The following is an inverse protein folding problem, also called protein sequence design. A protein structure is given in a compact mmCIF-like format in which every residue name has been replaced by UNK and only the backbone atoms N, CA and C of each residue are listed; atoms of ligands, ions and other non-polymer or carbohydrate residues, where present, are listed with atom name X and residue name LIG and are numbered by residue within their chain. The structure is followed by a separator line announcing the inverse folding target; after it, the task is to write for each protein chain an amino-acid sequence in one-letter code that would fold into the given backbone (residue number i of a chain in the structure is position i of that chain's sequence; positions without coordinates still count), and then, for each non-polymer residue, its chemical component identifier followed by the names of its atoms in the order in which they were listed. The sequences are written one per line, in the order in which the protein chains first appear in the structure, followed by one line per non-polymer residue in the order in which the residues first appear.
data_IF_052137055205
#
_entry.id   IF_052137055205
#
_cell.length_a   1.000
_cell.length_b   1.000
_cell.length_c   1.000
_cell.angle_alpha   90.00
_cell.angle_beta   90.00
_cell.angle_gamma   90.00
#
_symmetry.space_group_name_H-M   'P 1'
#
loop_
_entity.id
_entity.type
_entity.pdbx_description
1 polymer ?
#
# COMPACT_ATOMS: atom_id res chain seq x y z
N UNK A 1 -14.94 -21.97 26.33
CA UNK A 1 -16.09 -21.81 27.28
C UNK A 1 -16.06 -20.60 27.65
N UNK A 2 -17.54 -20.23 26.89
CA UNK A 2 -18.48 -19.10 27.09
C UNK A 2 -18.05 -17.85 27.73
N UNK A 3 -17.57 -16.54 27.51
CA UNK A 3 -18.61 -15.51 27.70
C UNK A 3 -17.99 -14.02 26.92
N UNK A 4 -18.05 -13.35 26.31
CA UNK A 4 -18.73 -11.87 25.83
C UNK A 4 -17.57 -10.91 25.27
N UNK A 5 -17.47 -10.29 23.98
CA UNK A 5 -16.70 -9.65 23.54
C UNK A 5 -16.99 -8.60 24.87
N UNK A 6 -15.85 -7.64 24.32
CA UNK A 6 -15.91 -6.37 25.95
C UNK A 6 -16.94 -5.39 25.29
N UNK A 7 -17.97 -5.12 26.22
CA UNK A 7 -19.09 -4.62 26.28
C UNK A 7 -19.20 -3.19 25.77
N UNK A 8 -17.98 -3.05 24.35
CA UNK A 8 -17.50 -1.60 24.25
C UNK A 8 -18.00 -2.09 22.49
N UNK A 9 -18.09 -2.96 21.83
CA UNK A 9 -18.27 -2.93 20.37
C UNK A 9 -20.24 -3.23 19.82
N UNK A 10 -20.90 -3.25 21.66
CA UNK A 10 -22.47 -3.19 20.93
C UNK A 10 -22.81 -2.13 21.54
N UNK A 11 -21.74 -0.96 21.47
CA UNK A 11 -22.37 0.64 21.91
C UNK A 11 -22.33 1.37 20.92
N UNK A 12 -22.15 1.22 19.42
CA UNK A 12 -22.25 1.82 18.42
C UNK A 12 -23.77 1.47 18.31
N UNK A 13 -24.45 2.92 18.70
CA UNK A 13 -25.86 3.20 19.46
C UNK A 13 -26.54 4.33 18.35
N UNK A 14 -27.90 3.66 17.67
CA UNK A 14 -28.25 4.86 17.30
C UNK A 14 -29.20 5.59 17.93
N UNK A 15 -28.33 7.03 17.70
CA UNK A 15 -29.09 8.15 18.57
C UNK A 15 -27.82 9.33 19.61
N UNK A 16 -26.43 8.60 19.30
CA UNK A 16 -26.02 9.46 20.10
C UNK A 16 -25.54 10.86 19.84
N UNK A 17 -25.30 12.37 19.94
CA UNK A 17 -25.35 13.05 19.06
C UNK A 17 -23.29 13.09 19.04
N UNK A 18 -23.43 13.32 17.38
CA UNK A 18 -21.81 13.26 16.88
C UNK A 18 -21.15 13.89 17.87
N UNK A 19 -19.90 12.94 18.24
CA UNK A 19 -18.77 13.70 19.21
C UNK A 19 -18.33 14.32 17.98
N UNK A 20 -17.23 15.57 18.14
CA UNK A 20 -16.55 16.21 17.11
C UNK A 20 -15.64 15.35 16.27
N UNK A 21 -15.38 15.72 15.24
CA UNK A 21 -14.62 15.37 14.31
C UNK A 21 -13.57 14.26 14.91
N UNK A 22 -12.95 15.21 15.72
CA UNK A 22 -11.85 14.73 16.61
C UNK A 22 -12.07 13.47 16.98
N UNK A 23 -13.43 13.38 18.12
CA UNK A 23 -13.51 12.31 18.78
C UNK A 23 -13.71 10.78 17.90
N UNK A 24 -14.78 10.97 16.48
CA UNK A 24 -15.00 10.33 15.22
C UNK A 24 -13.54 9.49 14.83
N UNK A 25 -12.97 10.46 14.62
CA UNK A 25 -11.36 10.09 14.37
C UNK A 25 -10.52 9.21 15.49
N UNK A 26 -10.53 9.44 16.48
CA UNK A 26 -10.10 9.12 17.79
C UNK A 26 -10.56 7.54 17.67
N UNK A 27 -11.97 7.05 17.38
CA UNK A 27 -12.89 6.24 17.59
C UNK A 27 -12.65 4.76 16.31
N UNK A 28 -12.30 5.73 15.32
CA UNK A 28 -12.03 4.58 14.01
C UNK A 28 -10.58 4.24 13.58
N UNK A 29 -9.86 4.87 14.29
CA UNK A 29 -8.26 5.08 14.62
C UNK A 29 -7.31 3.99 15.92
N UNK A 30 -8.38 3.88 16.98
CA UNK A 30 -8.56 2.95 18.26
C UNK A 30 -8.33 1.31 17.73
N UNK A 31 -8.94 1.17 17.01
CA UNK A 31 -9.35 -0.80 16.84
C UNK A 31 -7.85 -1.41 17.22
N UNK A 32 -7.19 -2.63 17.98
CA UNK A 32 -6.63 -3.16 17.95
C UNK A 32 -5.78 -4.03 17.08
N UNK A 33 -6.58 -4.04 15.58
CA UNK A 33 -6.24 -4.66 14.56
C UNK A 33 -5.50 -3.78 13.85
N UNK A 34 -5.24 -2.09 13.84
CA UNK A 34 -4.61 -1.46 13.24
C UNK A 34 -2.73 -1.64 13.76
N UNK A 35 -2.83 -1.93 14.78
CA UNK A 35 -1.41 -2.03 16.01
C UNK A 35 -1.18 -3.53 16.18
N UNK A 36 -0.68 -4.14 15.36
CA UNK A 36 -0.29 -5.14 15.51
C UNK A 36 1.47 -5.33 15.51
N UNK A 37 1.79 -5.87 16.63
CA UNK A 37 3.64 -6.25 16.46
C UNK A 37 4.00 -7.63 16.46
N UNK A 38 4.98 -8.14 16.14
CA UNK A 38 5.68 -9.68 16.33
C UNK A 38 7.16 -8.96 16.25
N UNK A 39 7.85 -9.96 16.82
CA UNK A 39 8.98 -10.00 16.88
C UNK A 39 10.24 -10.93 16.12
N UNK A 40 10.87 -11.26 15.38
CA UNK A 40 11.52 -12.27 14.90
C UNK A 40 12.58 -12.63 15.88
N UNK A 41 13.21 -13.29 15.97
CA UNK A 41 13.68 -13.50 16.98
C UNK A 41 15.27 -13.24 16.17
N UNK A 42 16.41 -13.23 17.61
CA UNK A 42 17.67 -12.62 16.83
C UNK A 42 18.26 -13.81 15.88
N UNK A 43 19.09 -13.53 15.38
CA UNK A 43 19.99 -14.21 14.42
C UNK A 43 21.15 -13.89 14.18
N UNK A 44 22.01 -14.57 14.86
CA UNK A 44 24.08 -14.22 14.67
C UNK A 44 24.34 -12.68 15.41
N UNK A 45 24.61 -11.84 14.21
CA UNK A 45 25.31 -10.52 14.85
C UNK A 45 23.63 -9.83 14.46
N UNK A 46 22.35 -10.26 13.98
CA UNK A 46 21.63 -8.79 13.81
C UNK A 46 20.23 -9.78 14.98
N UNK A 47 20.08 -8.07 15.97
CA UNK A 47 19.05 -8.24 17.13
C UNK A 47 17.41 -8.58 16.66
N UNK A 48 17.12 -8.92 17.55
CA UNK A 48 15.37 -9.36 17.11
C UNK A 48 14.72 -8.10 16.44
N UNK A 49 14.01 -8.42 15.20
CA UNK A 49 13.03 -7.88 14.31
C UNK A 49 12.25 -7.39 14.39
N UNK A 50 11.48 -6.05 14.97
CA UNK A 50 9.97 -5.86 15.20
C UNK A 50 9.26 -5.70 13.87
N UNK A 51 8.35 -5.99 13.53
CA UNK A 51 8.18 -6.11 12.27
C UNK A 51 6.13 -5.60 13.09
N UNK A 52 6.05 -4.52 12.58
CA UNK A 52 4.36 -3.86 13.35
C UNK A 52 3.66 -4.20 10.99
N UNK A 53 2.17 -4.10 11.67
CA UNK A 53 1.53 -4.87 10.92
C UNK A 53 -0.25 -4.40 11.00
N UNK A 54 -0.96 -4.36 10.35
CA UNK A 54 -2.57 -3.84 10.59
C UNK A 54 -3.42 -4.83 9.86
N UNK A 55 -4.59 -5.09 9.73
CA UNK A 55 -5.41 -5.61 9.28
C UNK A 55 -6.83 -5.01 8.91
N UNK A 56 -7.34 -4.24 7.62
CA UNK A 56 -8.40 -4.12 7.48
C UNK A 56 -9.19 -4.83 6.84
N UNK A 57 -10.89 -4.81 7.22
CA UNK A 57 -11.50 -5.77 7.38
C UNK A 57 -11.98 -6.93 8.29
N UNK A 58 -12.59 -7.52 7.95
CA UNK A 58 -12.97 -8.66 9.12
C UNK A 58 -11.21 -9.55 9.76
N UNK A 59 -11.53 -9.24 11.41
CA UNK A 59 -10.48 -9.75 11.63
C UNK A 59 -9.77 -11.17 12.01
N UNK A 60 -8.56 -11.29 12.33
CA UNK A 60 -8.35 -13.21 12.62
C UNK A 60 -9.16 -13.97 13.40
N UNK A 61 -9.11 -15.06 12.59
CA UNK A 61 -10.19 -16.10 12.97
C UNK A 61 -11.21 -16.22 12.20
N UNK A 62 -12.06 -15.08 11.72
CA UNK A 62 -12.98 -15.47 10.48
C UNK A 62 -13.02 -16.33 8.80
N UNK A 63 -13.53 -16.99 8.64
CA UNK A 63 -13.22 -17.76 7.28
C UNK A 63 -13.37 -16.41 6.10
N UNK A 64 -12.87 -16.12 5.86
CA UNK A 64 -12.45 -15.24 4.73
C UNK A 64 -11.57 -14.88 3.75
N UNK A 65 -11.35 -14.54 2.83
CA UNK A 65 -10.41 -14.10 2.04
C UNK A 65 -9.54 -13.33 2.35
N UNK A 66 -8.12 -13.33 1.98
CA UNK A 66 -6.97 -12.45 2.54
C UNK A 66 -5.94 -12.38 1.45
N UNK A 67 -5.33 -10.91 1.70
CA UNK A 67 -5.02 -10.14 0.62
C UNK A 67 -3.68 -9.72 1.56
N UNK A 68 -2.56 -10.11 1.09
CA UNK A 68 -1.20 -9.76 1.74
C UNK A 68 -0.78 -8.72 1.19
N UNK A 69 -0.75 -7.43 1.83
CA UNK A 69 -0.26 -6.10 1.06
C UNK A 69 1.43 -5.56 1.46
N UNK A 70 1.85 -5.66 0.38
CA UNK A 70 3.53 -5.02 0.50
C UNK A 70 3.14 -3.60 -0.51
N UNK A 71 3.12 -3.06 0.75
CA UNK A 71 3.18 -1.18 0.33
C UNK A 71 4.36 -0.51 0.65
N UNK A 72 4.61 0.36 -0.14
CA UNK A 72 6.02 1.27 0.02
C UNK A 72 6.44 1.17 1.60
N UNK A 73 7.60 1.73 1.32
CA UNK A 73 8.32 2.40 2.54
C UNK A 73 7.86 2.99 3.75
N UNK A 74 7.73 2.76 5.28
CA UNK A 74 7.40 3.55 6.01
C UNK A 74 5.57 3.35 6.52
N UNK A 75 5.33 3.00 7.53
CA UNK A 75 4.09 2.98 8.35
C UNK A 75 2.58 3.07 7.00
N UNK A 76 3.19 2.19 6.13
CA UNK A 76 2.06 1.59 5.19
C UNK A 76 0.83 0.95 5.98
N UNK A 77 1.01 0.58 7.34
CA UNK A 77 -0.16 0.02 8.25
C UNK A 77 -0.87 0.91 8.58
N UNK A 78 -0.70 1.94 8.01
CA UNK A 78 -1.61 3.34 8.57
C UNK A 78 -2.53 3.10 7.45
N UNK A 79 -2.02 2.60 6.38
CA UNK A 79 -3.47 3.42 5.20
C UNK A 79 -4.41 1.74 5.35
N UNK A 80 -4.47 0.58 6.02
CA UNK A 80 -5.43 0.15 6.84
C UNK A 80 -6.60 0.37 7.51
N UNK A 81 -6.57 2.07 7.82
CA UNK A 81 -7.61 2.85 8.56
C UNK A 81 -8.37 3.39 7.30
N UNK A 82 -8.14 4.06 6.47
CA UNK A 82 -8.52 3.85 4.94
C UNK A 82 -9.61 3.20 4.34
N UNK A 83 -8.71 1.86 4.58
CA UNK A 83 -9.61 0.68 3.74
C UNK A 83 -10.18 0.26 5.03
N UNK A 84 -10.20 0.13 6.05
CA UNK A 84 -11.28 -1.24 6.64
C UNK A 84 -12.14 -1.08 6.12
N UNK A 85 -13.45 -0.09 6.09
CA UNK A 85 -14.63 0.02 6.07
C UNK A 85 -14.89 -0.69 4.89
N UNK A 86 -14.45 -0.15 4.00
CA UNK A 86 -14.44 -1.06 2.44
C UNK A 86 -13.96 -2.69 2.27
N UNK A 87 -13.11 -2.88 3.06
CA UNK A 87 -12.50 -4.32 3.32
C UNK A 87 -14.29 -4.70 4.19
N UNK A 88 -14.62 -4.64 5.52
CA UNK A 88 -15.47 -4.86 5.91
C UNK A 88 -16.94 -5.32 5.31
N UNK A 89 -17.03 -4.20 4.64
CA UNK A 89 -18.36 -4.21 3.34
C UNK A 89 -17.98 -5.68 2.31
N UNK A 90 -16.94 -5.88 1.97
CA UNK A 90 -16.49 -6.23 0.98
C UNK A 90 -16.39 -8.04 1.45
N UNK A 91 -15.99 -8.16 3.14
CA UNK A 91 -16.17 -9.65 3.66
C UNK A 91 -14.42 -9.55 3.32
N UNK A 92 -13.42 -8.93 2.99
CA UNK A 92 -12.07 -9.01 2.68
C UNK A 92 -11.01 -8.81 3.90
N UNK A 93 -10.36 -9.88 4.15
CA UNK A 93 -9.23 -9.24 4.72
C UNK A 93 -7.71 -8.75 3.99
N UNK A 94 -7.30 -7.54 4.39
CA UNK A 94 -6.04 -7.34 4.14
C UNK A 94 -5.07 -6.85 5.25
N UNK A 95 -4.10 -7.49 5.17
CA UNK A 95 -2.76 -7.22 5.73
C UNK A 95 -1.70 -6.28 5.29
N UNK A 96 -1.82 -5.34 5.88
CA UNK A 96 -0.67 -4.13 5.37
C UNK A 96 0.36 -4.59 6.20
N UNK A 97 1.90 -4.92 5.64
CA UNK A 97 3.30 -4.80 6.32
C UNK A 97 3.87 -3.66 5.95
N UNK A 98 4.54 -2.95 7.06
CA UNK A 98 5.30 -1.89 6.55
C UNK A 98 6.54 -2.43 6.18
N UNK A 99 6.77 -2.58 5.27
CA UNK A 99 8.11 -2.70 4.05
C UNK A 99 8.33 -2.56 2.90
N UNK A 100 9.45 -1.91 2.18
CA UNK A 100 9.24 -1.95 0.67
C UNK A 100 9.04 -2.52 -0.36
N UNK A 101 7.16 -2.40 -0.95
CA UNK A 101 6.54 -2.79 -1.38
C UNK A 101 7.08 -3.94 -2.82
N UNK A 102 7.78 -3.15 -3.74
CA UNK A 102 7.45 -3.96 -4.93
C UNK A 102 8.33 -4.87 -4.79
N UNK A 103 9.67 -4.59 -4.08
CA UNK A 103 10.69 -5.72 -3.91
C UNK A 103 10.28 -6.89 -3.33
N UNK A 104 9.76 -6.87 -2.07
CA UNK A 104 9.38 -7.47 -1.51
C UNK A 104 8.41 -8.72 -2.04
N UNK A 105 7.07 -7.77 -2.43
CA UNK A 105 6.14 -8.32 -3.18
C UNK A 105 6.65 -9.44 -4.21
N UNK A 106 7.76 -8.71 -4.99
CA UNK A 106 8.31 -9.93 -6.24
C UNK A 106 9.29 -10.99 -5.75
N UNK A 107 10.07 -10.78 -4.87
CA UNK A 107 10.59 -11.69 -4.20
C UNK A 107 9.82 -12.61 -3.34
N UNK A 108 9.04 -12.17 -2.70
CA UNK A 108 7.89 -13.08 -2.14
C UNK A 108 7.05 -14.22 -3.09
N UNK A 109 6.81 -13.94 -4.15
CA UNK A 109 5.99 -14.78 -5.22
C UNK A 109 6.61 -15.39 -5.52
N UNK A 110 8.37 -15.11 -6.22
CA UNK A 110 9.11 -15.66 -6.74
C UNK A 110 9.82 -17.04 -5.90
N UNK A 111 9.73 -16.96 -4.32
CA UNK A 111 10.90 -17.84 -3.62
C UNK A 111 9.15 -18.80 -3.11
N UNK A 112 7.93 -18.60 -3.23
CA UNK A 112 6.82 -18.92 -2.19
C UNK A 112 5.66 -18.63 -3.11
N UNK A 113 5.71 -19.18 -4.54
CA UNK A 113 4.69 -18.82 -5.30
C UNK A 113 3.34 -20.06 -4.76
N UNK A 114 3.56 -21.52 -4.26
CA UNK A 114 2.77 -21.69 -3.02
C UNK A 114 1.53 -21.16 -2.48
N UNK A 115 1.83 -19.90 -1.85
CA UNK A 115 1.32 -18.87 -1.01
C UNK A 115 0.01 -18.15 -2.04
N UNK A 116 0.14 -18.14 -2.96
CA UNK A 116 -0.61 -17.99 -4.18
C UNK A 116 -2.25 -18.76 -4.22
N UNK A 117 -3.36 -18.05 -3.91
CA UNK A 117 -4.45 -19.19 -4.17
C UNK A 117 -4.39 -20.13 -5.25
N UNK A 118 -4.59 -21.40 -5.18
CA UNK A 118 -4.11 -22.42 -6.06
C UNK A 118 -5.08 -22.33 -7.29
N UNK A 119 -6.17 -21.99 -7.12
CA UNK A 119 -7.16 -21.84 -8.79
C UNK A 119 -7.15 -21.09 -9.11
N UNK A 120 -6.35 -19.80 -8.25
CA UNK A 120 -6.18 -18.43 -8.90
C UNK A 120 -5.37 -17.60 -8.52
N UNK A 121 -4.04 -18.14 -9.16
CA UNK A 121 -2.73 -17.43 -8.70
C UNK A 121 -2.80 -15.95 -9.25
N UNK A 122 -3.04 -14.97 -8.32
CA UNK A 122 -2.87 -13.63 -8.70
C UNK A 122 -2.28 -12.86 -8.08
N UNK A 123 -1.26 -12.00 -8.60
CA UNK A 123 -0.41 -10.95 -8.03
C UNK A 123 -1.28 -9.68 -8.56
N UNK A 124 -1.18 -8.82 -7.85
CA UNK A 124 -1.74 -7.56 -7.85
C UNK A 124 -0.52 -6.31 -7.63
N UNK A 125 -0.09 -5.30 -8.20
CA UNK A 125 0.69 -4.52 -8.31
C UNK A 125 0.49 -3.10 -8.73
N UNK A 126 0.49 -2.31 -7.08
CA UNK A 126 -0.06 -0.96 -7.94
C UNK A 126 1.44 0.11 -7.23
N UNK A 127 1.10 0.74 -8.58
CA UNK A 127 2.37 2.07 -8.58
C UNK A 127 3.86 1.65 -7.93
N UNK A 128 4.29 0.10 -8.57
CA UNK A 128 5.28 -0.12 -8.62
C UNK A 128 6.40 0.60 -8.87
N UNK A 129 7.28 0.58 -7.76
CA UNK A 129 8.25 1.38 -7.87
C UNK A 129 9.64 0.63 -8.78
N UNK A 130 10.61 1.84 -9.32
CA UNK A 130 11.39 1.56 -10.26
C UNK A 130 12.73 2.79 -9.70
N UNK A 131 13.61 2.10 -9.55
CA UNK A 131 15.15 2.56 -8.87
C UNK A 131 15.18 3.92 -9.77
N UNK A 132 15.81 4.86 -8.99
CA UNK A 132 16.25 6.24 -9.03
C UNK A 132 17.15 6.37 -11.07
N UNK A 133 18.34 5.52 -10.85
CA UNK A 133 18.83 5.35 -11.63
C UNK A 133 18.77 4.57 -13.13
N UNK A 134 17.13 4.58 -13.28
CA UNK A 134 16.07 3.98 -14.56
C UNK A 134 15.13 5.01 -14.62
N UNK A 135 14.20 5.17 -13.52
CA UNK A 135 13.27 6.08 -13.54
C UNK A 135 13.57 7.52 -13.36
N UNK A 136 14.37 7.99 -13.08
CA UNK A 136 15.28 9.19 -13.48
C UNK A 136 15.26 10.75 -12.49
N UNK A 137 13.85 10.07 -11.33
CA UNK A 137 13.73 11.00 -10.28
C UNK A 137 14.37 11.68 -9.40
N UNK A 138 14.20 13.30 -9.97
CA UNK A 138 15.55 14.28 -9.09
C UNK A 138 15.62 14.10 -7.34
N UNK A 139 14.51 13.60 -6.92
CA UNK A 139 14.54 13.72 -5.16
C UNK A 139 15.21 12.40 -4.77
N UNK A 140 14.38 11.23 -5.77
CA UNK A 140 15.52 10.30 -4.89
C UNK A 140 16.98 9.98 -5.85
N UNK A 141 17.08 10.61 -6.97
CA UNK A 141 18.65 10.86 -6.98
C UNK A 141 19.04 11.47 -5.87
N UNK A 142 18.98 12.56 -5.67
CA UNK A 142 19.55 13.53 -4.67
C UNK A 142 19.63 12.77 -3.58
N UNK A 143 18.79 11.83 -2.90
CA UNK A 143 18.76 10.97 -1.75
C UNK A 143 19.86 10.13 -1.86
N UNK A 144 19.87 9.65 -2.72
CA UNK A 144 20.87 8.56 -3.22
C UNK A 144 22.56 8.70 -2.87
N UNK A 145 22.96 10.48 -2.82
CA UNK A 145 24.07 11.04 -2.66
C UNK A 145 24.03 11.32 -1.53
N UNK A 146 23.36 11.02 0.01
CA UNK A 146 23.21 11.42 1.00
C UNK A 146 24.10 10.64 1.75
N UNK A 147 25.32 10.63 2.81
CA UNK A 147 26.39 10.16 2.68
C UNK A 147 25.76 8.76 4.01
N UNK A 148 26.32 7.23 3.85
CA UNK A 148 25.82 6.39 4.40
C UNK A 148 24.97 6.92 6.40
N UNK A 149 26.32 7.59 6.45
CA UNK A 149 25.60 8.05 8.28
C UNK A 149 24.99 8.45 8.44
N UNK A 150 24.33 9.73 7.35
CA UNK A 150 23.51 10.42 7.51
C UNK A 150 22.55 9.55 7.59
N UNK A 151 22.17 8.78 7.02
CA UNK A 151 20.87 7.87 6.64
C UNK A 151 20.83 7.46 8.19
N UNK A 152 21.56 7.00 9.03
CA UNK A 152 21.04 6.72 10.22
C UNK A 152 20.16 7.27 10.80
N UNK A 153 19.89 8.53 10.56
CA UNK A 153 18.96 9.00 11.03
C UNK A 153 17.84 9.76 9.79
N UNK A 154 17.67 8.87 9.00
CA UNK A 154 16.89 9.09 8.12
C UNK A 154 15.26 9.35 8.74
N UNK A 155 15.01 8.38 9.64
CA UNK A 155 13.79 8.22 9.89
C UNK A 155 13.14 9.76 10.30
N UNK A 156 13.91 10.47 11.06
CA UNK A 156 14.20 12.48 11.43
C UNK A 156 14.23 12.73 10.38
N UNK A 157 14.83 12.98 9.34
CA UNK A 157 15.23 13.39 8.14
C UNK A 157 14.07 13.73 7.40
N UNK A 158 13.74 12.53 6.76
CA UNK A 158 12.11 12.47 6.23
C UNK A 158 11.16 13.08 6.53
N UNK A 159 10.86 13.09 8.40
CA UNK A 159 9.86 13.73 9.03
C UNK A 159 10.42 14.94 8.94
N UNK A 160 11.48 15.43 9.12
CA UNK A 160 11.43 17.15 8.94
C UNK A 160 11.37 17.26 7.86
N UNK A 161 11.40 17.16 6.80
CA UNK A 161 11.81 17.30 5.13
C UNK A 161 9.93 17.16 4.68
N UNK A 162 9.27 16.34 5.19
CA UNK A 162 8.10 16.53 5.05
C UNK A 162 7.32 17.33 5.66
N UNK A 163 7.58 17.11 6.88
CA UNK A 163 6.65 18.34 7.79
C UNK A 163 7.27 19.93 7.43
N UNK A 164 8.47 20.31 7.30
CA UNK A 164 9.05 21.87 7.06
C UNK A 164 8.52 22.55 5.77
N UNK A 165 7.95 21.97 4.89
CA UNK A 165 7.73 22.69 3.72
C UNK A 165 8.66 23.18 2.86
N UNK A 166 9.31 21.77 2.72
CA UNK A 166 10.38 22.05 1.26
C UNK A 166 9.92 21.64 -0.03
N UNK A 167 9.49 21.69 -1.30
CA UNK A 167 9.16 21.31 -2.52
C UNK A 167 8.91 19.87 -2.29
N UNK A 168 7.58 19.63 -2.02
CA UNK A 168 7.08 18.18 -1.60
C UNK A 168 7.89 16.89 -2.00
N UNK A 169 8.61 16.37 -1.37
CA UNK A 169 9.44 14.79 -1.54
C UNK A 169 8.18 14.10 -1.10
N UNK A 170 7.30 13.81 -1.69
CA UNK A 170 5.97 12.71 -1.22
C UNK A 170 6.70 11.54 -0.97
N UNK A 171 7.41 10.94 -0.02
CA UNK A 171 7.90 9.46 0.07
C UNK A 171 6.31 9.30 1.05
N UNK A 172 6.24 7.97 0.21
CA UNK A 172 5.02 6.71 0.67
C UNK A 172 4.10 6.69 1.60
N UNK A 173 3.74 8.38 2.55
CA UNK A 173 2.67 8.61 2.70
C UNK A 173 1.80 9.82 2.57
N UNK A 174 1.67 9.59 0.83
CA UNK A 174 1.18 10.71 0.56
C UNK A 174 -0.40 10.76 0.02
N UNK A 175 -1.25 9.60 0.60
CA UNK A 175 -2.35 9.70 0.65
C UNK A 175 -2.66 10.46 1.61
N UNK A 176 -2.04 10.34 2.48
CA UNK A 176 -2.47 11.04 4.06
C UNK A 176 -1.96 12.86 3.89
N UNK A 177 -1.24 13.22 2.55
CA UNK A 177 -0.95 14.45 2.20
C UNK A 177 -1.88 15.24 1.28
N UNK A 178 -2.77 14.52 0.64
CA UNK A 178 -3.63 14.99 -0.30
C UNK A 178 -4.79 15.14 0.44
N UNK A 179 -4.62 15.77 1.99
CA UNK A 179 -6.01 16.38 2.39
C UNK A 179 -5.66 17.85 2.26
N UNK A 180 -4.37 18.14 2.41
CA UNK A 180 -3.53 19.91 1.60
C UNK A 180 -4.18 20.43 0.42
N UNK A 181 -4.29 19.41 -0.89
CA UNK A 181 -5.11 20.00 -1.77
C UNK A 181 -5.87 19.99 -1.98
N UNK A 182 -7.01 18.37 -1.17
CA UNK A 182 -8.08 18.95 -1.23
C UNK A 182 -8.44 20.58 -0.43
N UNK A 183 -7.80 20.83 0.79
CA UNK A 183 -7.97 22.32 0.99
C UNK A 183 -7.88 23.22 0.34
N UNK A 184 -6.97 23.62 -0.79
CA UNK A 184 -7.15 24.09 -2.04
C UNK A 184 -7.82 24.30 -3.33
N UNK A 185 -8.48 23.46 -3.13
CA UNK A 185 -9.66 23.61 -4.34
C UNK A 185 -10.69 24.72 -3.95
N UNK A 186 -11.08 25.57 -3.24
CA UNK A 186 -11.75 26.41 -2.61
C UNK A 186 -11.57 27.70 -3.91
N UNK A 187 -12.14 27.37 -5.10
CA UNK A 187 -12.63 28.75 -5.92
C UNK A 187 -14.00 28.48 -5.85
N UNK A 188 -14.74 28.77 -5.73
CA UNK A 188 -16.34 29.26 -5.85
C UNK A 188 -16.85 28.84 -7.86
N UNK A 189 -17.70 27.74 -7.85
CA UNK A 189 -18.51 27.71 -8.91
C UNK A 189 -19.51 26.97 -8.79
N UNK A 190 -20.96 27.67 -9.29
CA UNK A 190 -22.13 26.51 -9.44
C UNK A 190 -21.95 24.90 -9.51
N UNK A 191 -20.91 24.74 -10.27
CA UNK A 191 -20.26 23.02 -10.52
C UNK A 191 -19.90 22.62 -8.99
N UNK A 192 -19.02 23.61 -8.11
CA UNK A 192 -18.41 23.02 -6.81
C UNK A 192 -19.62 22.06 -5.82
N UNK A 193 -20.95 22.97 -5.68
CA UNK A 193 -21.71 22.38 -4.63
C UNK A 193 -22.28 20.34 -5.35
N UNK A 194 -22.64 20.45 -6.70
CA UNK A 194 -22.41 19.41 -7.40
C UNK A 194 -21.53 18.19 -7.02
N UNK A 195 -20.25 18.62 -7.05
CA UNK A 195 -19.14 17.90 -7.04
C UNK A 195 -18.84 17.64 -5.68
N UNK A 196 -18.91 18.50 -4.65
CA UNK A 196 -19.26 18.25 -3.50
C UNK A 196 -19.76 17.63 -2.54
N UNK A 197 -21.22 17.50 -2.78
CA UNK A 197 -21.95 17.00 -2.42
C UNK A 197 -21.84 14.87 -3.45
N UNK A 198 -21.42 15.08 -4.21
CA UNK A 198 -21.40 13.89 -4.60
C UNK A 198 -20.16 13.20 -4.00
N UNK A 199 -18.89 14.05 -3.47
CA UNK A 199 -17.17 13.99 -2.47
C UNK A 199 -18.16 13.39 -1.59
N UNK A 200 -19.20 13.83 -1.14
CA UNK A 200 -19.86 13.16 0.28
C UNK A 200 -20.17 11.72 0.05
N UNK A 201 -21.08 11.73 -0.63
CA UNK A 201 -21.52 10.35 -0.73
C UNK A 201 -20.55 9.52 -0.74
N UNK A 202 -19.44 9.47 -1.77
CA UNK A 202 -18.63 8.55 -2.45
C UNK A 202 -17.94 8.24 -1.19
N UNK A 203 -17.45 9.23 0.21
CA UNK A 203 -16.83 8.98 1.42
C UNK A 203 -17.54 8.00 1.47
N UNK A 204 -18.81 8.32 1.95
CA UNK A 204 -19.94 7.55 2.94
C UNK A 204 -20.02 6.12 2.19
N UNK A 205 -20.00 5.93 1.09
CA UNK A 205 -20.45 4.49 0.11
C UNK A 205 -18.93 4.00 0.81
N UNK A 206 -17.59 4.78 0.53
CA UNK A 206 -16.32 3.58 0.94
C UNK A 206 -15.27 3.99 1.82
N UNK A 207 -15.62 4.70 2.39
CA UNK A 207 -15.16 4.80 4.14
C UNK A 207 -16.48 4.74 5.28
N UNK A 208 -17.54 4.81 4.82
CA UNK A 208 -18.46 4.88 5.95
C UNK A 208 -19.03 5.83 6.45
N UNK A 209 -18.15 7.43 6.22
CA UNK A 209 -18.19 8.50 6.92
C UNK A 209 -18.00 9.83 6.11
N UNK A 210 -18.17 10.92 6.70
CA UNK A 210 -18.29 11.83 6.16
C UNK A 210 -16.58 12.66 6.04
N UNK A 211 -16.56 13.34 4.59
CA UNK A 211 -15.29 14.42 4.18
C UNK A 211 -14.23 14.81 5.32
N UNK A 212 -15.04 15.33 6.47
CA UNK A 212 -14.84 16.44 7.53
C UNK A 212 -13.91 14.96 8.63
N UNK A 213 -14.42 13.98 9.15
CA UNK A 213 -14.28 13.07 9.14
C UNK A 213 -13.13 12.01 8.97
N UNK A 214 -12.84 11.78 7.65
CA UNK A 214 -12.29 11.25 6.47
C UNK A 214 -10.45 11.93 6.52
N UNK A 215 -11.07 13.81 6.34
CA UNK A 215 -9.75 14.48 6.64
C UNK A 215 -9.03 14.38 7.92
N UNK A 216 -10.20 14.31 9.54
CA UNK A 216 -9.36 14.61 10.56
C UNK A 216 -8.89 13.18 11.01
N UNK A 217 -9.62 11.97 10.48
CA UNK A 217 -8.77 10.60 10.41
C UNK A 217 -7.37 10.41 9.82
N UNK A 218 -7.24 11.07 8.67
CA UNK A 218 -6.35 11.07 7.60
C UNK A 218 -4.84 11.85 8.19
N UNK A 219 -5.52 13.02 9.19
CA UNK A 219 -4.61 13.99 9.73
C UNK A 219 -3.87 13.11 11.37
N UNK A 220 -4.79 12.66 11.52
CA UNK A 220 -4.75 11.51 12.99
C UNK A 220 -3.54 10.58 12.62
N UNK A 221 -3.87 9.47 11.79
CA UNK A 221 -3.13 8.69 11.34
C UNK A 221 -1.60 9.25 10.56
N UNK A 222 -1.52 10.53 10.33
CA UNK A 222 -0.22 11.13 9.78
C UNK A 222 0.60 11.49 11.24
N UNK A 223 -0.27 12.10 12.09
CA UNK A 223 0.18 12.42 12.95
C UNK A 223 1.22 11.41 13.86
N UNK A 224 -0.04 10.12 14.27
CA UNK A 224 0.74 9.06 15.13
C UNK A 224 1.73 8.08 14.38
N UNK A 225 1.93 8.12 13.24
CA UNK A 225 2.95 7.71 11.96
C UNK A 225 4.24 8.64 12.27
N UNK A 226 4.23 9.46 12.00
CA UNK A 226 5.65 10.79 12.82
C UNK A 226 5.96 10.51 14.09
N UNK A 227 5.02 10.01 15.61
CA UNK A 227 5.40 10.18 16.34
C UNK A 227 5.76 8.78 16.87
N UNK A 228 5.60 7.97 15.97
CA UNK A 228 6.27 6.17 16.29
C UNK A 228 7.84 6.13 15.87
N UNK A 229 8.16 4.86 16.68
CA UNK A 229 9.66 4.79 16.27
C UNK A 229 9.94 3.94 14.69
N UNK A 230 10.43 5.00 13.92
CA UNK A 230 10.42 4.99 12.76
C UNK A 230 11.89 4.42 12.04
N UNK A 231 13.00 4.16 13.06
CA UNK A 231 14.03 3.80 12.33
C UNK A 231 14.51 2.90 11.73
N UNK A 232 13.47 1.49 12.06
CA UNK A 232 13.39 0.64 10.92
C UNK A 232 13.49 0.84 9.05
N UNK A 233 13.26 2.21 9.38
CA UNK A 233 13.06 2.43 7.40
C UNK A 233 14.63 3.17 7.32
N UNK A 234 15.03 3.66 7.79
CA UNK A 234 16.57 3.87 7.53
C UNK A 234 17.74 2.84 7.15
N UNK A 235 17.56 1.26 7.34
CA UNK A 235 17.89 0.53 6.79
C UNK A 235 17.44 -0.11 5.30
N UNK A 236 15.98 0.30 5.48
CA UNK A 236 15.12 0.40 4.14
C UNK A 236 15.43 1.21 3.22
N UNK A 237 15.87 2.46 3.46
CA UNK A 237 16.15 2.96 2.99
C UNK A 237 17.68 3.02 2.14
N UNK A 238 18.18 2.45 3.13
CA UNK A 238 19.94 2.32 2.46
C UNK A 238 19.42 1.06 1.18
N UNK A 239 18.66 0.21 1.50
CA UNK A 239 18.79 -1.08 0.87
C UNK A 239 17.95 -0.41 -0.32
N UNK A 240 16.75 0.34 -0.50
CA UNK A 240 16.26 0.97 -1.72
C UNK A 240 16.97 1.48 -2.64
N UNK A 241 17.97 2.51 -2.03
CA UNK A 241 18.90 3.60 -2.51
C UNK A 241 20.29 2.91 -2.84
N UNK A 242 20.69 1.66 -2.43
CA UNK A 242 21.83 1.01 -3.12
C UNK A 242 22.44 1.72 -2.43
N UNK A 243 22.68 2.41 -1.03
CA UNK A 243 23.44 3.20 -0.16
C UNK A 243 24.98 2.52 0.10
N UNK A 244 24.88 1.38 0.32
CA UNK A 244 26.11 0.58 0.99
C UNK A 244 26.44 -0.12 -0.38
N UNK A 245 27.92 -1.10 -0.33
CA UNK A 245 28.08 -2.20 -1.24
C UNK A 245 27.85 -3.30 -0.70
N UNK A 246 27.68 -4.22 -1.60
CA UNK A 246 27.04 -5.32 -1.42
C UNK A 246 25.13 -6.10 -1.20
N UNK A 247 24.80 -4.35 -1.53
CA UNK A 247 22.88 -4.23 -1.30
C UNK A 247 22.51 -5.31 -2.55
N UNK A 248 21.54 -6.02 -2.74
CA UNK A 248 20.88 -7.01 -3.19
C UNK A 248 19.46 -6.50 -3.00
N UNK A 249 18.70 -6.78 -4.15
CA UNK A 249 17.53 -6.60 -4.28
C UNK A 249 16.74 -8.05 -4.91
N UNK A 250 17.98 -9.13 -4.85
CA UNK A 250 17.61 -10.65 -5.10
C UNK A 250 17.07 -11.06 -6.35
N UNK A 251 16.00 -11.77 -7.06
CA UNK A 251 15.17 -11.71 -8.07
C UNK A 251 15.04 -10.61 -8.69
N UNK A 252 14.81 -9.65 -8.22
CA UNK A 252 14.56 -8.19 -8.72
C UNK A 252 15.23 -7.24 -8.65
N UNK A 253 16.72 -7.68 -8.78
CA UNK A 253 17.66 -6.89 -8.90
C UNK A 253 17.84 -6.45 -10.40
N UNK A 254 16.72 -6.92 -11.59
CA UNK A 254 17.15 -6.55 -12.77
C UNK A 254 15.70 -7.05 -13.33
N UNK A 255 14.37 -6.00 -13.61
CA UNK A 255 13.27 -6.27 -13.73
C UNK A 255 13.06 -6.92 -15.21
N UNK A 256 14.01 -6.67 -16.08
CA UNK A 256 13.65 -7.88 -17.04
C UNK A 256 14.11 -9.11 -17.26
N UNK A 257 15.22 -9.34 -16.12
CA UNK A 257 15.74 -10.75 -15.83
C UNK A 257 14.81 -11.89 -14.89
N UNK A 258 14.35 -10.90 -14.17
CA UNK A 258 13.00 -11.30 -13.00
C UNK A 258 11.97 -11.73 -14.13
N UNK A 259 11.47 -10.92 -15.12
CA UNK A 259 10.10 -11.30 -15.30
C UNK A 259 10.39 -12.73 -16.22
N UNK A 260 11.57 -12.58 -17.03
CA UNK A 260 11.71 -14.20 -18.01
C UNK A 260 12.21 -15.18 -16.39
N UNK A 261 12.56 -14.94 -15.67
CA UNK A 261 12.35 -16.28 -14.91
C UNK A 261 11.15 -16.93 -13.99
N UNK A 262 10.54 -15.78 -14.10
CA UNK A 262 9.32 -15.91 -13.35
C UNK A 262 8.32 -16.42 -14.29
N UNK A 263 8.63 -16.39 -15.69
CA UNK A 263 7.48 -16.56 -16.92
C UNK A 263 7.81 -17.82 -16.78
N UNK A 264 9.16 -18.65 -16.86
CA UNK A 264 9.75 -19.68 -16.87
C UNK A 264 9.87 -20.81 -15.63
N UNK A 265 9.57 -20.18 -15.06
CA UNK A 265 9.50 -20.71 -13.63
C UNK A 265 7.85 -21.01 -14.10
N UNK A 266 6.87 -20.48 -13.87
CA UNK A 266 5.05 -20.34 -14.27
C UNK A 266 5.04 -21.23 -15.40
N UNK A 267 5.52 -21.58 -16.29
CA UNK A 267 5.39 -22.41 -17.65
C UNK A 267 5.96 -23.69 -17.28
N UNK A 268 6.24 -23.68 -16.39
CA UNK A 268 6.75 -25.08 -15.77
C UNK A 268 5.16 -25.63 -15.10
N UNK A 269 4.84 -24.61 -14.11
CA UNK A 269 4.06 -24.79 -13.19
C UNK A 269 2.07 -25.09 -14.11
N UNK A 270 2.31 -23.93 -15.09
CA UNK A 270 0.89 -24.08 -15.96
C UNK A 270 1.11 -25.57 -16.68
N UNK A 271 2.34 -26.21 -17.15
CA UNK A 271 2.38 -27.09 -17.64
C UNK A 271 1.91 -28.57 -16.85
N UNK A 272 1.98 -28.29 -15.52
CA UNK A 272 1.72 -29.09 -14.38
C UNK A 272 0.71 -29.43 -13.58
N UNK A 273 0.06 -28.01 -13.68
CA UNK A 273 -1.37 -28.02 -12.85
C UNK A 273 -2.18 -27.08 -13.67
N UNK A 274 -2.18 -26.73 -14.72
CA UNK A 274 -3.19 -26.33 -15.73
C UNK A 274 -3.20 -24.83 -14.97
N UNK A 275 -2.93 -24.18 -14.79
CA UNK A 275 -2.46 -22.65 -14.26
C UNK A 275 -1.50 -21.91 -14.27
N UNK A 276 -2.17 -20.49 -14.83
CA UNK A 276 -1.01 -19.50 -14.90
C UNK A 276 -1.20 -18.39 -13.88
N UNK A 277 0.31 -17.72 -13.96
CA UNK A 277 0.22 -16.88 -12.75
C UNK A 277 -0.55 -15.00 -13.74
N UNK A 278 -1.79 -14.72 -13.16
CA UNK A 278 -2.35 -13.25 -13.25
C UNK A 278 -1.37 -12.21 -12.76
N UNK A 279 -1.41 -11.50 -13.65
CA UNK A 279 -0.13 -10.14 -12.80
C UNK A 279 -0.87 -9.01 -13.21
N UNK A 280 -1.63 -8.44 -12.28
CA UNK A 280 -2.17 -6.81 -12.87
C UNK A 280 -1.56 -5.78 -11.99
N UNK A 281 -1.15 -4.98 -13.36
CA UNK A 281 -0.10 -3.77 -12.73
C UNK A 281 -1.39 -2.26 -13.39
N UNK A 282 -0.94 -1.51 -12.02
CA UNK A 282 -2.07 -0.20 -12.08
C UNK A 282 -0.36 0.54 -11.57
N UNK A 283 -0.50 2.11 -12.37
CA UNK A 283 -0.26 3.04 -12.25
C UNK A 283 -1.43 4.31 -11.89
N UNK A 284 -1.17 5.30 -11.08
CA UNK A 284 -2.02 6.69 -11.15
C UNK A 284 -1.80 7.38 -12.67
N UNK A 285 -2.39 8.09 -13.00
CA UNK A 285 -1.81 9.10 -14.48
C UNK A 285 -1.79 10.44 -13.67
N UNK A 286 -1.71 10.78 -12.45
CA UNK A 286 -1.26 11.91 -11.82
C UNK A 286 0.26 11.99 -11.48
N UNK A 287 0.80 13.33 -11.28
CA UNK A 287 2.31 13.17 -11.00
C UNK A 287 2.74 11.98 -9.78
N UNK A 288 3.63 10.70 -10.56
CA UNK A 288 4.13 10.50 -9.42
C UNK A 288 5.54 10.60 -9.19
N UNK A 289 5.82 11.24 -7.96
CA UNK A 289 7.30 11.80 -7.95
C UNK A 289 8.59 10.43 -7.12
N UNK A 290 7.72 9.37 -7.22
CA UNK A 290 8.53 8.20 -7.03
C UNK A 290 8.89 7.48 -8.00
N UNK A 291 8.05 7.01 -9.01
CA UNK A 291 8.52 6.71 -10.27
C UNK A 291 8.80 7.28 -11.18
N UNK A 292 7.72 8.16 -11.60
CA UNK A 292 7.89 9.24 -12.73
C UNK A 292 6.92 8.32 -14.19
N UNK A 293 6.83 9.25 -15.01
CA UNK A 293 6.44 8.24 -16.57
C UNK A 293 7.25 7.03 -17.22
N UNK A 294 9.06 8.08 -16.63
CA UNK A 294 9.73 7.19 -16.96
C UNK A 294 9.83 5.64 -16.39
N UNK A 295 10.08 5.72 -15.03
CA UNK A 295 9.78 4.40 -14.19
C UNK A 295 9.06 3.56 -15.32
N UNK A 296 7.61 4.47 -14.45
CA UNK A 296 6.18 3.64 -15.14
C UNK A 296 6.64 2.78 -16.66
N UNK A 297 6.59 3.35 -17.54
CA UNK A 297 7.08 3.01 -19.09
C UNK A 297 7.99 1.78 -18.88
N UNK A 298 9.01 1.72 -18.23
CA UNK A 298 10.01 1.21 -18.12
C UNK A 298 9.55 -0.13 -17.34
N UNK A 299 8.76 -0.24 -16.27
CA UNK A 299 8.37 -1.18 -15.87
C UNK A 299 7.05 -2.09 -16.18
N UNK A 300 6.36 -1.26 -16.92
CA UNK A 300 5.47 -1.62 -18.19
C UNK A 300 5.70 -2.58 -19.12
N UNK A 301 6.86 -1.89 -19.76
CA UNK A 301 7.87 -2.37 -20.92
C UNK A 301 7.90 -3.88 -20.38
N UNK A 302 8.91 -4.24 -19.33
CA UNK A 302 9.09 -5.51 -18.59
C UNK A 302 8.10 -6.52 -18.76
N UNK A 303 6.64 -6.33 -19.17
CA UNK A 303 5.62 -6.96 -18.69
C UNK A 303 5.03 -7.36 -20.07
N UNK A 304 5.60 -6.56 -21.20
CA UNK A 304 4.96 -6.62 -22.86
C UNK A 304 4.43 -7.67 -23.40
N UNK A 305 3.61 -8.23 -23.50
CA UNK A 305 2.95 -9.49 -24.29
C UNK A 305 3.82 -10.22 -24.81
N UNK A 306 4.46 -9.87 -25.93
CA UNK A 306 5.84 -9.90 -26.21
C UNK A 306 7.18 -10.47 -26.27
N UNK A 307 7.14 -10.34 -24.63
CA UNK A 307 8.34 -10.83 -23.98
C UNK A 307 7.88 -11.80 -22.74
N UNK A 308 6.46 -12.22 -22.87
CA UNK A 308 6.07 -12.97 -21.89
C UNK A 308 5.73 -14.10 -22.40
N UNK A 309 6.24 -15.33 -21.96
CA UNK A 309 5.78 -17.19 -21.96
C UNK A 309 4.62 -17.76 -21.83
N UNK A 310 4.34 -18.77 -21.85
CA UNK A 310 2.82 -19.36 -21.65
C UNK A 310 3.04 -19.36 -19.90
N UNK A 311 3.14 -19.17 -19.62
CA UNK A 311 3.51 -19.26 -17.68
C UNK A 311 2.76 -17.89 -16.99
N UNK A 312 2.19 -16.71 -17.38
CA UNK A 312 2.14 -15.31 -16.99
C UNK A 312 1.04 -15.16 -18.01
N UNK A 313 -0.16 -14.57 -17.68
CA UNK A 313 -0.94 -13.60 -18.11
C UNK A 313 -0.97 -12.43 -17.30
N UNK A 314 -0.41 -11.15 -18.36
CA UNK A 314 -0.52 -9.74 -17.79
C UNK A 314 -1.40 -8.73 -18.28
N UNK A 315 -2.25 -7.68 -16.89
CA UNK A 315 -2.91 -6.67 -17.57
C UNK A 315 -2.45 -5.56 -16.93
N UNK A 316 -3.00 -4.68 -17.99
CA UNK A 316 -1.87 -3.00 -17.62
C UNK A 316 -2.67 -1.76 -18.05
N UNK A 317 -2.65 -1.39 -16.58
CA UNK A 317 -3.27 0.15 -17.43
C UNK A 317 -3.59 1.08 -15.93
N UNK A 318 -3.85 2.39 -16.52
CA UNK A 318 -3.77 4.00 -15.82
C UNK A 318 -4.72 4.30 -15.06
N UNK A 319 -5.04 4.38 -13.34
CA UNK A 319 -5.95 5.20 -13.00
C UNK A 319 -6.22 6.20 -13.17
N UNK A 320 -7.47 7.28 -13.88
CA UNK A 320 -7.99 8.17 -14.13
C UNK A 320 -7.84 9.00 -12.80
N UNK A 321 -7.17 10.37 -12.21
CA UNK A 321 -6.92 11.10 -11.47
C UNK A 321 -6.60 10.28 -10.03
N UNK A 322 -5.80 9.26 -10.08
CA UNK A 322 -4.79 8.81 -9.57
C UNK A 322 -3.75 9.20 -9.16
N UNK A 323 -3.25 9.64 -8.20
CA UNK A 323 -1.52 9.30 -8.28
C UNK A 323 -0.74 8.02 -7.92
N UNK A 324 0.91 8.10 -7.23
CA UNK A 324 1.19 6.84 -6.49
C UNK A 324 0.43 6.71 -5.58
N UNK A 325 0.53 7.38 -4.48
CA UNK A 325 -0.29 6.73 -3.27
C UNK A 325 -1.67 7.05 -3.45
N UNK A 326 -2.55 7.72 -4.22
CA UNK A 326 -3.68 7.40 -4.37
C UNK A 326 -4.20 6.33 -4.86
N UNK A 327 -3.98 5.75 -5.84
CA UNK A 327 -4.22 4.83 -6.67
C UNK A 327 -4.99 3.49 -6.00
N UNK A 328 -4.38 3.41 -4.57
CA UNK A 328 -4.75 2.13 -3.49
C UNK A 328 -6.28 3.46 -2.85
N UNK A 329 -6.46 4.50 -3.00
CA UNK A 329 -7.25 4.41 -2.54
C UNK A 329 -9.08 4.04 -2.74
N UNK A 330 -10.08 3.83 -1.88
CA UNK A 330 -11.06 2.78 -2.19
C UNK A 330 -12.27 3.85 -3.13
N UNK A 331 -11.83 4.77 -3.50
CA UNK A 331 -12.44 5.92 -4.55
C UNK A 331 -12.32 5.58 -5.71
N UNK A 332 -11.26 4.83 -5.84
CA UNK A 332 -10.83 4.50 -7.39
C UNK A 332 -11.56 2.62 -7.88
N UNK A 333 -11.48 2.77 -8.76
CA UNK A 333 -12.10 1.44 -9.64
C UNK A 333 -10.96 0.22 -9.17
N UNK A 334 -9.78 0.81 -9.56
CA UNK A 334 -8.43 -0.65 -9.39
C UNK A 334 -8.63 -1.51 -7.97
N UNK A 335 -8.57 -0.77 -6.37
CA UNK A 335 -9.26 -1.28 -5.77
C UNK A 335 -10.22 -2.00 -5.38
N UNK A 336 -11.45 -1.29 -5.79
CA UNK A 336 -12.59 -2.24 -6.13
C UNK A 336 -13.19 -3.94 -6.58
N UNK A 337 -12.05 -3.37 -8.05
CA UNK A 337 -12.03 -4.74 -8.73
C UNK A 337 -10.74 -5.56 -8.71
N UNK A 338 -9.83 -4.89 -7.14
CA UNK A 338 -9.18 -6.09 -6.86
C UNK A 338 -10.11 -6.75 -5.80
N UNK A 339 -10.73 -6.42 -4.66
CA UNK A 339 -11.83 -6.81 -3.53
C UNK A 339 -12.69 -7.65 -4.34
N UNK A 340 -13.38 -7.67 -5.29
CA UNK A 340 -14.23 -7.88 -5.94
C UNK A 340 -13.84 -9.60 -6.48
N UNK A 341 -12.64 -9.37 -7.28
CA UNK A 341 -11.88 -10.43 -8.11
C UNK A 341 -11.57 -11.51 -6.89
N UNK A 342 -10.54 -10.98 -5.57
CA UNK A 342 -10.47 -12.04 -4.63
C UNK A 342 -11.27 -12.64 -4.28
N UNK A 343 -12.38 -12.00 -4.06
CA UNK A 343 -14.07 -12.50 -3.60
C UNK A 343 -14.48 -13.32 -4.55
N UNK A 344 -14.34 -13.45 -6.18
CA UNK A 344 -14.86 -14.52 -6.61
C UNK A 344 -14.12 -15.26 -6.86
N UNK A 345 -12.41 -15.53 -6.72
CA UNK A 345 -11.77 -16.73 -6.42
C UNK A 345 -12.01 -17.43 -5.65
N UNK A 346 -11.95 -16.46 -4.21
CA UNK A 346 -12.84 -17.60 -3.36
C UNK A 346 -14.15 -18.09 -2.77
N UNK A 347 -15.34 -18.12 -4.22
CA UNK A 347 -16.25 -18.68 -4.13
C UNK A 347 -16.45 -19.51 -5.33
N UNK A 348 -15.14 -20.00 -6.03
CA UNK A 348 -14.87 -21.15 -6.64
C UNK A 348 -14.29 -21.71 -6.31
N UNK A 349 -14.21 -22.22 -4.87
CA UNK A 349 -13.84 -23.16 -4.12
C UNK A 349 -15.01 -23.51 -3.34
#
# INVERSE_FOLDING_TARGET
MDQRLPAVLHAILPGRPAGSTTDQAIELVAPRKFHRVFTLPQTGKYGGLKVTYSIAGPDIGEHVPTIVFCGGMFGMRWMAIAQNWFAEQHRVRVIFIDRAGTTYALNFISHHPELLYPSNPTLTLFSPWVHQSISGELGLKAAALIPNKALDYWNNLAGSIVTKGAPAINFSAGALTATTNMLRGCRSSENSKYADGQRERDCKERFGIGQDVKAALLAMANSLFWEEETSGGNDEARLCLKSVPGTSWDRCEVYPTFVRNLNFDWEKRANQYGRKLRIKIVFGEGADLMVGHKGMKYFMNCFEPEKLGNGIEVEQWTQMGADHDTVIDPSFDSMKQLYDRVKEGWKAE
#
